data_IF_174582687469
#
_entry.id   IF_174582687469
#
_cell.length_a   1.000
_cell.length_b   1.000
_cell.length_c   1.000
_cell.angle_alpha   90.00
_cell.angle_beta   90.00
_cell.angle_gamma   90.00
#
_symmetry.space_group_name_H-M   'P 1'
#
loop_
_entity.id
_entity.type
_entity.pdbx_description
1 polymer ?
#
# COMPACT_ATOMS: atom_id res chain seq x y z
N UNK A 1 -5.26 7.68 10.47
CA UNK A 1 -5.43 7.40 9.46
C UNK A 1 -3.50 7.43 8.24
N UNK A 2 -3.71 6.44 8.12
CA UNK A 2 -2.69 6.05 7.47
C UNK A 2 -2.23 7.30 5.92
N UNK A 3 -1.41 8.25 5.96
CA UNK A 3 -1.37 8.97 4.91
C UNK A 3 -0.48 8.68 3.94
N UNK A 4 -0.59 9.30 2.86
CA UNK A 4 0.67 8.58 1.79
C UNK A 4 1.28 10.06 1.44
N UNK A 5 2.81 10.59 1.61
CA UNK A 5 3.28 11.36 1.43
C UNK A 5 3.39 11.70 -0.19
N UNK A 6 3.31 12.61 -1.07
CA UNK A 6 3.06 12.75 -2.58
C UNK A 6 4.76 12.49 -2.80
N UNK A 7 5.73 12.73 -1.58
CA UNK A 7 7.04 12.94 -2.52
C UNK A 7 7.74 11.45 -2.45
N UNK A 8 7.05 10.29 -2.08
CA UNK A 8 7.04 8.96 -1.99
C UNK A 8 7.37 8.19 -3.53
N UNK A 9 5.59 8.97 -4.37
CA UNK A 9 5.36 7.66 -5.28
C UNK A 9 5.57 8.43 -6.72
N UNK A 10 5.57 10.04 -6.43
CA UNK A 10 5.49 11.34 -7.24
C UNK A 10 7.24 11.04 -7.90
N UNK A 11 7.30 11.12 -9.30
CA UNK A 11 8.34 10.90 -10.06
C UNK A 11 9.46 12.43 -10.04
N UNK A 12 10.58 12.71 -9.77
CA UNK A 12 11.15 13.91 -9.85
C UNK A 12 11.75 14.05 -11.27
N UNK A 13 11.70 14.88 -12.16
CA UNK A 13 12.32 15.27 -12.98
C UNK A 13 13.81 15.78 -12.60
N UNK A 14 14.54 14.81 -13.76
CA UNK A 14 16.25 15.23 -13.23
C UNK A 14 16.82 16.55 -13.31
N UNK A 15 16.14 17.56 -13.51
CA UNK A 15 16.17 19.39 -13.64
C UNK A 15 16.09 20.04 -12.76
N UNK A 16 15.55 19.39 -11.40
CA UNK A 16 15.64 19.91 -10.18
C UNK A 16 15.71 18.93 -9.36
N UNK A 17 16.50 19.64 -8.49
CA UNK A 17 17.22 19.10 -7.01
C UNK A 17 16.20 18.41 -6.17
N UNK A 18 15.96 17.13 -6.07
CA UNK A 18 15.34 16.26 -5.28
C UNK A 18 15.04 16.99 -3.96
N UNK A 19 16.02 17.26 -3.13
CA UNK A 19 15.69 17.96 -1.77
C UNK A 19 15.04 19.48 -1.78
N UNK A 20 14.95 20.19 -2.85
CA UNK A 20 14.16 21.59 -3.23
C UNK A 20 12.79 20.63 -3.01
N UNK A 21 12.70 19.87 -4.26
CA UNK A 21 11.48 18.83 -4.69
C UNK A 21 10.52 18.16 -3.19
N UNK A 22 11.26 17.56 -2.60
CA UNK A 22 10.57 17.09 -1.34
C UNK A 22 10.19 18.11 -0.12
N UNK A 23 11.24 19.22 0.08
CA UNK A 23 10.82 20.33 0.32
C UNK A 23 9.21 20.66 0.01
N UNK A 24 9.15 20.95 -1.18
CA UNK A 24 7.78 21.28 -1.20
C UNK A 24 6.62 20.70 -1.94
N UNK A 25 6.90 19.39 -1.57
CA UNK A 25 6.09 18.21 -1.51
C UNK A 25 5.51 17.64 -0.54
N UNK A 26 6.71 17.75 1.12
CA UNK A 26 6.78 16.82 1.82
C UNK A 26 5.69 17.24 2.65
N UNK A 27 4.82 17.74 2.64
CA UNK A 27 4.03 18.18 3.66
C UNK A 27 2.52 18.05 2.93
N UNK A 28 2.38 17.56 1.47
CA UNK A 28 1.26 17.18 1.16
C UNK A 28 1.25 15.69 1.11
N UNK A 29 -0.22 15.19 1.42
CA UNK A 29 -0.32 13.67 1.58
C UNK A 29 -1.66 13.42 0.95
N UNK A 30 -1.54 12.43 0.32
CA UNK A 30 -3.09 11.86 -0.44
C UNK A 30 -3.50 10.79 1.02
N UNK A 31 -4.54 10.25 0.72
CA UNK A 31 -5.24 9.51 1.35
C UNK A 31 -4.92 7.86 1.29
N UNK A 32 -5.40 8.10 -0.48
CA UNK A 32 -4.89 6.77 -1.13
C UNK A 32 -4.47 6.94 -2.41
N UNK A 33 -3.53 5.33 -2.65
CA UNK A 33 -2.89 5.68 -4.07
C UNK A 33 -3.00 4.24 -4.08
N UNK A 34 -3.84 4.42 -5.93
CA UNK A 34 -4.05 3.28 -6.60
C UNK A 34 -3.11 2.70 -7.48
N UNK A 35 -2.24 1.96 -7.16
CA UNK A 35 -0.89 1.17 -8.40
C UNK A 35 -1.83 0.07 -8.73
N UNK A 36 -0.70 -0.17 -10.34
CA UNK A 36 -0.98 -1.77 -10.65
C UNK A 36 -0.08 -2.63 -10.45
N UNK A 37 -0.44 -3.74 -10.86
CA UNK A 37 0.86 -4.67 -10.21
C UNK A 37 2.17 -4.83 -10.49
N UNK A 38 2.51 -3.85 -11.27
CA UNK A 38 3.84 -2.87 -11.30
C UNK A 38 4.47 -2.05 -10.64
N UNK A 39 3.81 -1.73 -9.50
CA UNK A 39 3.62 -0.40 -8.49
C UNK A 39 3.44 0.93 -9.32
N UNK A 40 3.29 0.77 -10.21
CA UNK A 40 2.95 2.13 -11.26
C UNK A 40 1.61 2.92 -10.80
N UNK A 41 1.78 4.09 -10.62
CA UNK A 41 0.11 4.87 -9.90
C UNK A 41 -0.59 5.00 -10.96
N UNK A 42 -1.32 4.61 -10.49
CA UNK A 42 -2.73 4.85 -12.04
C UNK A 42 -3.88 6.08 -11.32
N UNK A 43 -3.89 6.23 -10.25
CA UNK A 43 -4.72 7.24 -9.85
C UNK A 43 -4.47 7.16 -7.94
N UNK A 44 -5.00 8.83 -7.73
CA UNK A 44 -4.36 8.93 -6.52
C UNK A 44 -6.43 9.38 -5.92
N UNK A 45 -6.62 9.04 -4.69
CA UNK A 45 -8.00 9.67 -4.00
C UNK A 45 -7.36 10.18 -3.32
N UNK A 46 -8.45 11.61 -3.42
CA UNK A 46 -8.89 12.41 -1.56
C UNK A 46 -10.24 11.81 -1.17
N UNK A 47 -10.30 11.82 0.20
CA UNK A 47 -11.38 11.51 0.64
C UNK A 47 -11.91 13.00 1.81
N UNK A 48 -13.08 13.42 1.46
CA UNK A 48 -13.15 14.51 2.15
C UNK A 48 -14.07 13.79 3.12
N UNK A 49 -14.14 14.52 4.23
CA UNK A 49 -15.38 14.28 5.12
C UNK A 49 -16.61 15.18 4.57
N UNK A 50 -18.02 14.63 5.08
CA UNK A 50 -19.46 14.96 4.84
C UNK A 50 -19.57 15.91 5.39
N UNK A 51 -20.04 17.11 4.30
CA UNK A 51 -19.74 19.08 5.14
C UNK A 51 -20.44 18.77 6.17
N UNK A 52 -19.31 19.41 6.59
CA UNK A 52 -19.71 20.59 8.14
C UNK A 52 -19.26 22.39 7.42
N UNK A 53 -19.17 23.24 7.98
CA UNK A 53 -19.20 24.18 7.74
C UNK A 53 -17.97 24.83 6.75
N UNK A 54 -18.38 25.54 5.18
CA UNK A 54 -17.30 25.04 4.11
C UNK A 54 -15.66 25.33 4.78
N UNK A 55 -15.05 24.31 4.68
CA UNK A 55 -13.61 24.66 4.88
C UNK A 55 -12.63 24.95 4.04
N UNK A 56 -12.52 26.81 4.00
CA UNK A 56 -11.43 27.30 2.83
C UNK A 56 -10.25 26.61 2.93
N UNK A 57 -9.83 25.89 4.46
CA UNK A 57 -8.12 25.22 3.71
C UNK A 57 -8.11 23.94 3.81
N UNK A 58 -9.38 23.02 3.40
CA UNK A 58 -9.57 21.71 2.88
C UNK A 58 -9.85 22.21 1.46
N UNK A 59 -10.44 23.08 0.64
CA UNK A 59 -10.29 23.46 -0.53
C UNK A 59 -9.00 23.66 -0.86
N UNK A 60 -8.17 24.83 -0.25
CA UNK A 60 -6.75 25.69 -0.60
C UNK A 60 -6.09 23.90 -0.55
N UNK A 61 -5.90 23.25 0.19
CA UNK A 61 -5.24 21.66 0.09
C UNK A 61 -5.41 20.98 -0.85
N UNK A 62 -6.89 20.48 -1.25
CA UNK A 62 -7.33 19.89 -2.28
C UNK A 62 -6.43 20.51 -3.60
N UNK A 63 -6.82 21.73 -3.84
CA UNK A 63 -6.51 22.59 -5.07
C UNK A 63 -4.73 22.86 -5.37
N UNK A 64 -3.89 22.60 -3.86
CA UNK A 64 -2.71 22.32 -4.14
C UNK A 64 -2.15 21.09 -4.79
N UNK A 65 -3.17 19.46 -3.94
CA UNK A 65 -2.63 18.45 -4.28
C UNK A 65 -3.22 18.35 -5.75
N UNK A 66 -4.27 18.95 -6.47
CA UNK A 66 -4.99 18.86 -7.66
C UNK A 66 -3.65 19.31 -8.85
N UNK A 67 -2.89 20.77 -8.19
CA UNK A 67 -2.00 21.11 -9.41
C UNK A 67 -0.90 20.53 -9.73
N UNK A 68 -0.58 19.58 -8.05
CA UNK A 68 0.53 18.36 -8.45
C UNK A 68 -0.15 16.96 -8.94
N UNK A 69 -1.10 16.95 -9.09
CA UNK A 69 -1.43 15.51 -10.01
C UNK A 69 -1.85 16.04 -11.00
N UNK A 70 -1.66 16.90 -11.42
CA UNK A 70 -2.03 17.54 -12.74
C UNK A 70 -0.58 17.95 -13.22
N UNK A 71 0.25 18.33 -13.18
CA UNK A 71 1.76 18.40 -13.33
C UNK A 71 2.55 16.55 -13.46
N UNK A 72 2.25 15.84 -12.89
CA UNK A 72 2.52 14.53 -12.92
C UNK A 72 1.78 13.61 -13.78
N UNK A 73 0.56 14.44 -14.73
CA UNK A 73 -0.37 13.66 -15.08
C UNK A 73 -1.17 12.52 -14.45
N UNK A 74 -1.20 12.34 -13.41
CA UNK A 74 -1.36 11.32 -12.68
C UNK A 74 -3.49 11.87 -12.41
N UNK A 75 -4.58 11.22 -12.72
CA UNK A 75 -5.77 11.20 -11.99
C UNK A 75 -6.31 11.47 -10.86
N UNK A 76 -6.53 12.28 -10.21
CA UNK A 76 -7.13 12.96 -8.91
C UNK A 76 -8.36 12.79 -8.41
N UNK A 77 -8.96 11.87 -7.77
CA UNK A 77 -10.31 11.79 -7.38
C UNK A 77 -11.17 12.55 -6.25
N UNK A 78 -12.04 13.17 -6.00
CA UNK A 78 -12.33 13.52 -5.03
C UNK A 78 -14.05 12.72 -4.52
N UNK A 79 -13.27 11.74 -3.19
CA UNK A 79 -14.59 11.11 -3.02
C UNK A 79 -15.43 11.84 -1.31
N UNK A 80 -16.15 11.93 -1.29
CA UNK A 80 -17.17 12.16 -0.05
C UNK A 80 -17.44 10.63 1.10
N UNK A 81 -16.70 11.03 2.29
CA UNK A 81 -17.50 9.81 3.04
C UNK A 81 -18.98 9.54 3.21
N UNK A 82 -19.82 9.91 2.84
CA UNK A 82 -20.93 9.81 2.73
C UNK A 82 -21.73 9.32 1.69
N UNK A 83 -20.78 9.36 0.59
CA UNK A 83 -21.37 9.22 -0.90
C UNK A 83 -20.12 8.54 -2.14
N UNK A 84 -19.98 7.40 -0.76
CA UNK A 84 -18.90 6.37 -2.22
C UNK A 84 -19.41 5.83 -2.90
N UNK A 85 -18.36 5.88 -4.31
CA UNK A 85 -18.69 4.74 -5.57
C UNK A 85 -18.67 3.60 -5.26
N UNK A 86 -19.63 3.02 -5.51
CA UNK A 86 -19.64 1.33 -5.43
C UNK A 86 -18.56 1.26 -6.71
N UNK A 87 -17.74 -0.27 -5.63
CA UNK A 87 -16.64 -1.33 -6.26
C UNK A 87 -16.67 -1.20 -7.66
N UNK A 88 -17.63 -1.63 -8.67
CA UNK A 88 -17.42 -1.76 -10.14
C UNK A 88 -17.76 -0.37 -11.00
N UNK A 89 -18.30 0.96 -10.42
CA UNK A 89 -18.02 2.41 -11.00
C UNK A 89 -16.23 2.71 -10.73
N UNK A 90 -15.52 2.42 -9.63
CA UNK A 90 -14.51 2.50 -9.44
C UNK A 90 -13.58 2.32 -10.17
N UNK A 91 -13.44 0.76 -10.51
CA UNK A 91 -12.56 0.01 -11.66
C UNK A 91 -13.21 0.55 -12.59
N UNK A 92 -14.05 0.78 -13.21
CA UNK A 92 -14.27 1.63 -14.36
C UNK A 92 -14.26 3.20 -14.32
N UNK A 93 -13.81 3.65 -13.66
CA UNK A 93 -13.33 5.31 -13.67
C UNK A 93 -11.31 5.01 -13.69
N UNK A 94 -11.28 4.07 -13.08
CA UNK A 94 -9.68 4.08 -12.62
C UNK A 94 -9.07 3.14 -14.54
N UNK A 95 -9.79 2.17 -14.74
CA UNK A 95 -9.33 1.03 -15.59
C UNK A 95 -10.35 1.04 -16.86
N UNK A 96 -10.68 1.96 -17.74
CA UNK A 96 -11.80 1.79 -18.39
C UNK A 96 -11.30 0.77 -19.90
N UNK A 97 -10.68 0.88 -19.78
CA UNK A 97 -9.77 -0.74 -20.37
C UNK A 97 -10.27 -2.43 -20.22
N UNK A 98 -10.23 -2.28 -19.01
CA UNK A 98 -10.85 -3.59 -18.66
C UNK A 98 -11.90 -3.49 -19.06
N UNK A 99 -12.49 -5.25 -19.61
CA UNK A 99 -13.16 -5.88 -20.23
C UNK A 99 -14.09 -6.10 -18.91
N UNK A 100 -15.11 -5.48 -18.39
CA UNK A 100 -15.80 -6.20 -17.09
C UNK A 100 -15.84 -7.76 -17.42
N UNK A 101 -15.30 -8.45 -16.55
CA UNK A 101 -15.37 -10.13 -16.31
C UNK A 101 -16.61 -9.95 -16.22
N UNK A 102 -17.31 -11.29 -17.22
CA UNK A 102 -18.93 -11.02 -17.09
C UNK A 102 -18.53 -12.07 -15.58
N UNK A 103 -20.00 -11.42 -14.85
CA UNK A 103 -20.15 -11.75 -13.46
C UNK A 103 -20.62 -13.19 -13.45
N UNK A 104 -19.98 -14.41 -13.24
CA UNK A 104 -20.55 -15.45 -13.62
C UNK A 104 -22.00 -15.92 -12.47
N UNK A 105 -22.83 -15.71 -13.54
CA UNK A 105 -24.37 -15.78 -13.20
C UNK A 105 -24.78 -17.47 -11.75
N UNK A 106 -25.12 -17.13 -11.42
CA UNK A 106 -25.72 -18.16 -10.38
C UNK A 106 -25.70 -19.16 -10.57
N UNK A 107 -24.92 -20.22 -10.07
CA UNK A 107 -25.27 -21.16 -9.44
C UNK A 107 -26.83 -22.31 -9.92
N UNK A 108 -26.46 -23.33 -10.51
CA UNK A 108 -27.60 -24.11 -10.79
C UNK A 108 -27.35 -25.58 -10.01
N UNK A 109 -28.20 -25.79 -8.86
CA UNK A 109 -28.15 -27.02 -8.49
C UNK A 109 -28.33 -28.83 -9.23
N UNK A 110 -27.71 -28.86 -9.71
CA UNK A 110 -27.72 -30.65 -9.94
C UNK A 110 -27.68 -31.39 -8.52
N UNK A 111 -29.27 -31.75 -8.19
CA UNK A 111 -29.07 -32.67 -7.34
C UNK A 111 -28.83 -33.72 -7.59
N UNK A 112 -27.60 -34.95 -6.94
CA UNK A 112 -27.64 -36.28 -7.31
C UNK A 112 -27.23 -36.68 -5.92
N UNK A 113 -28.37 -37.00 -5.38
CA UNK A 113 -28.28 -38.61 -4.27
C UNK A 113 -27.33 -39.74 -4.54
N UNK A 114 -26.35 -40.09 -4.00
CA UNK A 114 -26.15 -41.50 -4.34
C UNK A 114 -25.19 -41.90 -2.45
N UNK A 115 -26.08 -42.98 -1.60
CA UNK A 115 -25.78 -42.85 -0.55
C UNK A 115 -24.71 -44.47 -0.39
N UNK A 116 -23.80 -44.04 0.32
CA UNK A 116 -22.76 -45.50 0.85
C UNK A 116 -22.41 -46.57 0.52
N UNK A 117 -21.36 -46.93 1.15
CA UNK A 117 -20.55 -47.20 2.44
C UNK A 117 -19.15 -47.42 2.59
N UNK A 118 -18.84 -46.74 3.59
CA UNK A 118 -17.20 -47.60 3.73
C UNK A 118 -17.04 -48.98 4.11
N UNK A 119 -15.69 -49.44 3.76
CA UNK A 119 -15.13 -50.43 4.79
C UNK A 119 -13.63 -49.91 4.84
N UNK A 120 -13.25 -50.25 5.81
CA UNK A 120 -11.77 -50.14 6.41
C UNK A 120 -10.72 -50.98 6.18
N UNK A 121 -9.45 -50.51 5.92
CA UNK A 121 -8.40 -51.13 5.73
C UNK A 121 -7.58 -50.25 6.39
N UNK A 122 -6.37 -51.06 7.71
CA UNK A 122 -5.61 -50.99 8.29
C UNK A 122 -4.51 -49.98 8.50
N UNK A 123 -4.40 -49.10 8.89
CA UNK A 123 -3.12 -49.01 9.38
C UNK A 123 -1.92 -49.72 8.86
N UNK A 124 -0.65 -48.28 8.52
CA UNK A 124 0.61 -48.60 8.98
C UNK A 124 1.20 -47.40 9.23
N UNK A 125 1.97 -47.03 10.41
CA UNK A 125 2.38 -45.18 11.09
C UNK A 125 3.80 -44.99 10.07
N UNK A 126 3.97 -43.54 10.14
CA UNK A 126 5.05 -43.19 10.18
C UNK A 126 5.26 -41.77 11.31
N UNK A 127 5.55 -41.73 12.25
CA UNK A 127 5.87 -40.64 12.85
C UNK A 127 5.67 -39.51 13.11
N UNK A 128 5.00 -39.50 14.39
CA UNK A 128 4.67 -37.89 15.03
C UNK A 128 5.70 -36.85 14.67
N UNK A 129 5.48 -36.05 14.20
CA UNK A 129 6.08 -34.83 14.06
C UNK A 129 5.78 -34.01 15.59
N UNK A 130 6.79 -33.43 16.49
CA UNK A 130 6.18 -32.19 17.47
C UNK A 130 5.09 -31.25 16.89
N UNK A 131 4.28 -31.43 17.70
CA UNK A 131 2.91 -30.12 17.66
C UNK A 131 4.34 -28.70 17.38
N UNK A 132 3.77 -27.56 16.26
CA UNK A 132 4.28 -26.44 16.16
C UNK A 132 3.98 -25.52 17.17
N UNK A 133 4.70 -24.95 18.57
CA UNK A 133 3.76 -24.43 19.46
C UNK A 133 3.62 -22.98 19.01
N UNK A 134 2.31 -22.86 19.74
CA UNK A 134 2.09 -21.39 19.25
C UNK A 134 2.59 -20.47 19.63
N UNK A 135 2.96 -19.02 18.98
CA UNK A 135 3.23 -18.61 19.48
C UNK A 135 3.23 -17.59 20.70
N UNK A 136 1.62 -17.73 21.10
CA UNK A 136 1.36 -17.14 22.28
C UNK A 136 1.04 -18.04 22.83
N UNK A 137 1.33 -19.35 23.58
CA UNK A 137 1.44 -20.33 24.87
C UNK A 137 2.85 -19.57 25.73
N UNK A 138 2.44 -18.85 26.61
CA UNK A 138 3.64 -18.03 27.61
C UNK A 138 4.21 -19.19 28.39
N UNK A 139 3.51 -20.52 28.48
CA UNK A 139 3.97 -21.38 29.76
C UNK A 139 5.40 -22.03 29.61
N UNK A 140 6.21 -21.84 28.86
CA UNK A 140 7.01 -22.29 28.70
C UNK A 140 8.30 -20.95 28.26
N UNK A 141 8.14 -19.84 28.78
CA UNK A 141 9.01 -18.84 28.76
C UNK A 141 9.88 -18.89 30.15
N UNK A 142 11.36 -19.56 30.06
CA UNK A 142 12.82 -18.77 30.48
C UNK A 142 12.93 -17.73 31.05
N UNK A 143 12.50 -17.21 32.22
CA UNK A 143 12.88 -15.74 32.81
C UNK A 143 14.11 -15.33 33.13
N UNK A 144 15.40 -16.09 32.86
CA UNK A 144 16.56 -15.93 32.93
C UNK A 144 17.25 -15.60 31.74
N UNK A 145 16.40 -15.61 30.82
CA UNK A 145 16.56 -15.39 29.13
C UNK A 145 16.41 -13.84 28.87
N UNK A 146 15.73 -12.83 29.89
CA UNK A 146 16.29 -11.67 29.73
C UNK A 146 17.12 -10.97 29.72
N UNK A 147 18.18 -11.17 28.71
CA UNK A 147 19.43 -10.53 28.54
C UNK A 147 18.82 -9.01 28.21
N UNK A 148 19.19 -8.26 29.74
CA UNK A 148 19.06 -6.92 29.40
C UNK A 148 19.66 -6.41 27.97
N UNK A 149 18.85 -5.88 27.35
CA UNK A 149 19.66 -4.99 25.46
C UNK A 149 20.25 -3.83 26.68
N UNK A 150 21.56 -4.02 26.71
CA UNK A 150 21.97 -2.36 26.47
C UNK A 150 21.54 -1.98 25.43
N UNK A 151 21.05 -0.62 25.73
CA UNK A 151 21.22 0.31 24.74
C UNK A 151 22.71 0.63 24.02
N UNK A 152 23.08 -0.28 22.84
CA UNK A 152 24.02 -0.32 22.46
C UNK A 152 23.81 0.90 21.00
N UNK A 153 24.15 2.15 21.25
CA UNK A 153 24.01 3.07 20.43
C UNK A 153 23.99 2.67 18.59
N UNK A 154 23.11 2.36 17.78
CA UNK A 154 23.48 1.98 16.71
C UNK A 154 24.69 3.01 15.93
N UNK A 155 25.50 2.41 15.10
CA UNK A 155 26.54 3.04 14.45
C UNK A 155 25.99 3.99 13.41
N UNK A 156 27.09 5.36 13.63
CA UNK A 156 26.84 6.32 12.47
C UNK A 156 26.82 6.07 11.58
N UNK A 157 25.50 6.06 10.79
CA UNK A 157 24.85 5.20 9.23
C UNK A 157 25.85 5.97 8.81
N UNK A 158 26.74 5.11 8.23
CA UNK A 158 27.61 5.33 7.01
C UNK A 158 26.89 5.47 5.81
N UNK A 159 25.61 5.33 5.68
CA UNK A 159 24.81 5.26 4.28
C UNK A 159 24.19 6.35 3.24
N UNK A 160 25.11 7.47 4.32
CA UNK A 160 24.58 9.06 3.55
C UNK A 160 26.21 9.77 3.24
N UNK A 161 27.56 8.82 3.31
CA UNK A 161 28.78 9.44 3.23
C UNK A 161 29.23 9.23 1.47
N UNK A 162 28.49 8.01 1.04
CA UNK A 162 28.90 7.48 -0.24
C UNK A 162 28.32 8.91 -1.58
N UNK A 163 26.86 9.37 -1.09
CA UNK A 163 26.18 10.33 -1.65
C UNK A 163 27.19 12.03 -1.83
N UNK A 164 27.92 11.94 -1.13
CA UNK A 164 28.62 13.73 -1.05
C UNK A 164 30.20 13.29 -1.80
N UNK A 165 30.51 12.44 -2.52
CA UNK A 165 31.77 12.15 -3.28
C UNK A 165 31.37 12.70 -4.78
N UNK A 166 32.33 13.97 -4.73
CA UNK A 166 32.54 15.38 -5.78
C UNK A 166 31.77 15.37 -7.23
N UNK A 167 32.46 16.51 -7.81
CA UNK A 167 31.83 16.71 -8.70
C UNK A 167 32.73 15.88 -10.16
N UNK A 168 31.84 15.12 -10.89
CA UNK A 168 32.91 14.04 -12.05
C UNK A 168 32.92 15.53 -13.00
N UNK A 169 34.22 15.18 -13.05
CA UNK A 169 35.31 15.76 -14.33
C UNK A 169 34.63 15.56 -15.57
N UNK A 170 33.76 16.52 -16.24
CA UNK A 170 32.98 16.76 -17.48
C UNK A 170 34.26 16.80 -18.86
N UNK A 171 34.84 15.42 -19.68
CA UNK A 171 35.56 15.70 -20.98
C UNK A 171 34.63 16.47 -21.67
N UNK A 172 35.72 17.49 -21.52
CA UNK A 172 35.09 18.53 -22.81
C UNK A 172 35.75 17.82 -24.35
N UNK A 173 34.69 18.53 -25.25
CA UNK A 173 35.14 18.09 -27.03
C UNK A 173 36.31 18.05 -27.46
#
# INVERSE_FOLDING_TARGET
>A
MAQVPLCRFLRVPKRHSYADWSRRLGHQCADFVICDFDFQVLAVVELQAEAGPANDRVSKRSERMSRSMKAAKIPLHLWTEGSLPPGDAVRRTINPTSPTAPAVSAISPSNATATAPIPAAAATAVAAAPKAASPFEESGRDSTQDLRIEPLEPPTSTWFDDLDSGPTPLRKP
#
